data_IF_460127841557
#
_entry.id   IF_460127841557
#
_cell.length_a   1.000
_cell.length_b   1.000
_cell.length_c   1.000
_cell.angle_alpha   90.00
_cell.angle_beta   90.00
_cell.angle_gamma   90.00
#
_symmetry.space_group_name_H-M   'P 1'
#
loop_
_entity.id
_entity.type
_entity.pdbx_description
1 polymer ?
#
# COMPACT_ATOMS: atom_id res chain seq x y z
N UNK A 1 9.40 -47.03 -22.01
CA UNK A 1 9.91 -45.97 -21.75
C UNK A 1 9.05 -45.81 -20.24
N UNK A 2 10.12 -45.01 -19.51
CA UNK A 2 10.14 -44.71 -17.88
C UNK A 2 9.26 -43.70 -18.21
N UNK A 3 8.41 -42.77 -17.56
CA UNK A 3 7.79 -41.96 -17.37
C UNK A 3 8.17 -40.97 -16.43
N UNK A 4 8.84 -39.64 -16.69
CA UNK A 4 9.95 -38.67 -16.26
C UNK A 4 8.75 -37.97 -14.97
N UNK A 5 9.02 -38.84 -13.50
CA UNK A 5 8.50 -37.99 -12.33
C UNK A 5 8.78 -36.39 -12.34
N UNK A 6 7.73 -35.67 -12.56
CA UNK A 6 7.98 -34.06 -12.83
C UNK A 6 8.52 -33.98 -10.90
N UNK A 7 9.86 -33.47 -11.17
CA UNK A 7 10.22 -32.81 -9.48
C UNK A 7 9.99 -31.79 -9.68
N UNK A 8 8.26 -32.39 -8.40
CA UNK A 8 7.90 -30.88 -7.91
C UNK A 8 8.45 -29.94 -7.06
N UNK A 9 8.89 -28.51 -7.60
CA UNK A 9 9.67 -28.37 -6.84
C UNK A 9 9.41 -27.59 -5.13
N UNK A 10 9.51 -27.95 -4.29
CA UNK A 10 9.18 -27.71 -3.35
C UNK A 10 9.73 -26.16 -2.99
N UNK A 11 8.59 -25.22 -3.09
CA UNK A 11 8.53 -23.81 -2.85
C UNK A 11 9.31 -23.56 -1.24
N UNK A 12 10.35 -23.21 -1.13
CA UNK A 12 10.46 -22.68 0.34
C UNK A 12 9.79 -21.35 0.99
N UNK A 13 9.16 -22.17 2.10
CA UNK A 13 8.42 -20.55 2.83
C UNK A 13 9.42 -20.06 3.27
N UNK A 14 8.75 -18.54 3.22
CA UNK A 14 9.53 -17.24 3.36
C UNK A 14 9.92 -17.34 5.16
N UNK A 15 11.51 -17.49 5.38
CA UNK A 15 11.57 -17.31 6.28
C UNK A 15 11.78 -15.79 7.45
N UNK A 16 11.02 -15.85 8.47
CA UNK A 16 10.28 -14.48 8.61
C UNK A 16 11.11 -13.88 9.92
N UNK A 17 11.85 -15.36 10.85
CA UNK A 17 12.33 -14.89 11.79
C UNK A 17 13.06 -13.94 11.74
N UNK A 18 14.86 -13.95 11.36
CA UNK A 18 15.40 -13.10 10.92
C UNK A 18 14.73 -11.41 11.31
N UNK A 19 13.55 -11.16 11.06
CA UNK A 19 13.17 -9.83 10.73
C UNK A 19 12.75 -9.69 12.60
N UNK A 20 12.25 -10.59 13.50
CA UNK A 20 11.75 -10.94 14.66
C UNK A 20 12.79 -10.01 15.89
N UNK A 21 12.26 -9.55 17.18
CA UNK A 21 13.46 -10.11 18.14
C UNK A 21 13.29 -11.04 18.58
N UNK A 22 14.32 -11.35 19.08
CA UNK A 22 15.03 -13.13 19.77
C UNK A 22 13.53 -13.07 20.66
N UNK A 23 13.63 -14.24 21.20
CA UNK A 23 12.47 -14.59 22.15
C UNK A 23 11.30 -14.23 22.04
N UNK A 24 10.50 -13.73 20.99
CA UNK A 24 9.49 -13.47 20.42
C UNK A 24 8.70 -14.81 20.05
N UNK A 25 7.41 -15.48 20.49
CA UNK A 25 6.54 -16.30 20.69
C UNK A 25 5.28 -15.67 19.74
N UNK A 26 6.27 -15.09 18.85
CA UNK A 26 4.62 -14.67 17.17
C UNK A 26 4.86 -15.18 16.44
N UNK A 27 4.09 -16.18 15.98
CA UNK A 27 3.95 -16.93 14.68
C UNK A 27 2.88 -16.42 13.82
N UNK A 28 3.23 -16.40 12.30
CA UNK A 28 2.02 -15.99 11.33
C UNK A 28 1.02 -17.35 11.72
N UNK A 29 0.37 -16.41 10.91
CA UNK A 29 -1.13 -17.25 10.46
C UNK A 29 -0.79 -17.82 8.98
N UNK A 30 -0.33 -17.22 8.78
CA UNK A 30 -0.13 -17.61 6.63
C UNK A 30 1.16 -17.13 6.44
N UNK A 31 1.94 -18.17 5.68
CA UNK A 31 3.08 -17.79 5.08
C UNK A 31 3.05 -18.09 3.75
N UNK A 32 3.47 -17.43 2.85
CA UNK A 32 3.74 -17.64 1.41
C UNK A 32 5.76 -17.97 1.43
N UNK A 33 5.68 -18.06 -0.24
CA UNK A 33 6.98 -17.92 -0.82
C UNK A 33 7.69 -16.85 -0.41
N UNK A 34 7.20 -15.65 -0.53
CA UNK A 34 8.02 -14.22 -0.39
C UNK A 34 7.79 -13.49 0.90
N UNK A 35 6.04 -13.55 1.56
CA UNK A 35 6.56 -13.15 3.36
C UNK A 35 5.02 -13.97 4.19
N UNK A 36 4.73 -13.13 5.49
CA UNK A 36 3.86 -14.05 6.66
C UNK A 36 3.39 -12.62 6.66
N UNK A 37 2.30 -12.79 7.23
CA UNK A 37 1.02 -12.83 7.92
C UNK A 37 0.52 -12.79 8.98
N UNK A 38 0.86 -11.78 9.81
CA UNK A 38 0.61 -11.62 11.57
C UNK A 38 -0.72 -11.73 11.57
N UNK A 39 -1.56 -12.31 12.49
CA UNK A 39 -2.93 -11.81 13.54
C UNK A 39 -3.12 -10.90 14.63
N UNK A 40 -3.63 -9.65 14.59
CA UNK A 40 -3.47 -9.10 16.14
C UNK A 40 -3.23 -7.55 16.02
N UNK A 41 -3.46 -6.93 17.10
CA UNK A 41 -3.36 -5.34 16.78
C UNK A 41 -1.84 -5.28 16.65
N UNK A 42 -1.69 -4.03 15.63
CA UNK A 42 -0.41 -3.55 15.24
C UNK A 42 0.33 -3.43 15.35
N UNK A 43 0.42 -2.44 16.59
CA UNK A 43 1.23 -2.21 17.61
C UNK A 43 2.02 -2.74 18.52
N UNK A 44 1.08 -4.25 18.72
CA UNK A 44 1.49 -5.39 19.45
C UNK A 44 2.40 -6.18 18.62
N UNK A 45 2.11 -5.85 17.29
CA UNK A 45 2.81 -6.96 16.66
C UNK A 45 4.63 -6.11 15.97
N UNK A 46 3.95 -5.25 15.81
CA UNK A 46 5.41 -4.09 15.25
C UNK A 46 6.09 -4.41 16.04
N UNK A 47 5.84 -4.17 17.34
CA UNK A 47 7.01 -4.01 18.84
C UNK A 47 7.52 -5.86 18.70
N UNK A 48 7.16 -6.53 18.27
CA UNK A 48 8.27 -7.72 18.25
C UNK A 48 8.94 -7.99 17.06
N UNK A 49 8.94 -6.79 15.89
CA UNK A 49 10.02 -6.28 14.74
C UNK A 49 11.28 -5.54 15.29
N UNK A 50 12.17 -6.07 14.72
CA UNK A 50 13.33 -5.71 14.88
C UNK A 50 13.99 -4.15 14.23
N UNK A 51 14.19 -3.46 14.68
CA UNK A 51 14.77 -1.65 14.64
C UNK A 51 14.89 -2.20 13.41
N UNK A 52 14.90 -1.13 12.19
CA UNK A 52 15.95 -1.00 11.09
C UNK A 52 15.92 -1.77 9.94
N UNK A 53 14.79 -2.99 9.80
CA UNK A 53 14.92 -3.97 9.24
C UNK A 53 13.94 -4.14 7.51
N UNK A 54 12.54 -2.75 7.57
CA UNK A 54 11.87 -2.31 7.04
C UNK A 54 12.68 -1.75 6.04
N UNK A 55 12.36 -1.81 4.07
CA UNK A 55 12.94 -1.46 3.24
C UNK A 55 11.76 -0.35 2.73
N UNK A 56 10.51 -0.91 3.21
CA UNK A 56 9.53 0.34 2.82
C UNK A 56 8.09 -0.37 3.79
N UNK A 57 7.46 0.86 4.00
CA UNK A 57 5.84 0.87 4.68
C UNK A 57 5.08 1.49 4.09
N UNK A 58 3.64 0.71 3.60
CA UNK A 58 2.44 1.10 3.18
C UNK A 58 2.08 1.00 3.96
N UNK A 59 0.71 1.61 4.54
CA UNK A 59 -0.27 1.93 6.16
C UNK A 59 -1.32 2.64 5.22
N UNK A 60 -2.77 1.80 5.59
CA UNK A 60 -4.13 2.54 5.21
C UNK A 60 -4.94 1.65 6.06
N UNK A 61 -4.77 2.43 7.60
CA UNK A 61 -5.37 2.57 8.83
C UNK A 61 -7.15 2.18 8.26
N UNK A 62 -7.67 2.44 9.35
CA UNK A 62 -9.25 2.96 9.56
C UNK A 62 -9.02 4.38 9.64
N UNK A 63 -10.16 5.08 8.92
CA UNK A 63 -9.84 6.44 8.94
C UNK A 63 -11.32 7.25 9.47
N UNK A 64 -11.21 6.33 10.33
CA UNK A 64 -12.28 6.80 11.85
C UNK A 64 -13.44 8.08 11.35
N UNK A 65 -14.33 6.98 10.36
CA UNK A 65 -15.61 7.34 9.82
C UNK A 65 -16.69 6.92 10.45
N UNK A 66 -16.98 6.13 11.32
CA UNK A 66 -17.74 5.43 11.91
C UNK A 66 -18.32 3.94 10.71
N UNK A 67 -17.21 3.44 10.34
CA UNK A 67 -17.61 1.99 9.51
C UNK A 67 -17.41 0.91 10.62
N UNK A 68 -17.94 0.00 9.77
CA UNK A 68 -18.07 -1.00 10.91
C UNK A 68 -16.72 -1.95 9.61
N UNK A 69 -15.47 -2.06 10.66
CA UNK A 69 -14.42 -3.07 10.28
C UNK A 69 -14.33 -4.06 10.86
N UNK A 70 -15.33 -5.19 11.22
CA UNK A 70 -15.20 -6.68 11.66
C UNK A 70 -15.28 -6.15 13.27
N UNK A 71 -15.20 -7.39 14.09
CA UNK A 71 -16.25 -6.82 15.42
C UNK A 71 -15.03 -6.61 16.57
N UNK A 72 -13.79 -6.23 16.27
CA UNK A 72 -12.99 -5.87 16.65
C UNK A 72 -12.09 -4.40 16.64
N UNK A 73 -13.17 -3.70 16.23
CA UNK A 73 -12.15 -2.24 15.19
C UNK A 73 -13.35 -1.23 15.89
N UNK A 74 -13.08 -0.30 16.54
CA UNK A 74 -13.98 0.95 16.72
C UNK A 74 -13.45 1.77 15.82
N UNK A 75 -13.89 2.44 14.53
CA UNK A 75 -13.26 3.68 13.89
C UNK A 75 -14.31 4.86 14.20
N UNK A 76 -14.95 4.86 15.45
CA UNK A 76 -15.70 6.12 15.78
C UNK A 76 -15.26 6.54 16.79
N UNK A 77 -13.70 6.58 17.37
CA UNK A 77 -13.08 6.94 18.22
C UNK A 77 -13.30 9.14 18.49
N UNK A 78 -12.89 9.53 19.75
CA UNK A 78 -12.76 10.67 19.51
C UNK A 78 -11.42 11.06 19.15
N UNK A 79 -11.59 11.93 18.12
CA UNK A 79 -10.53 12.68 17.40
C UNK A 79 -9.16 12.95 17.91
N UNK A 80 -8.85 13.20 18.99
CA UNK A 80 -7.55 12.96 20.08
C UNK A 80 -7.06 11.48 20.12
N UNK A 81 -7.81 10.69 20.80
CA UNK A 81 -7.79 9.48 20.79
C UNK A 81 -7.17 8.38 19.26
N UNK A 82 -7.71 9.19 18.52
CA UNK A 82 -7.53 8.76 17.17
C UNK A 82 -6.26 8.76 16.96
N UNK A 83 -5.65 10.44 17.15
CA UNK A 83 -4.53 10.72 16.88
C UNK A 83 -3.52 10.04 17.39
N UNK A 84 -3.93 9.84 18.59
CA UNK A 84 -2.78 9.46 20.00
C UNK A 84 -2.72 8.28 19.48
N UNK A 85 -3.42 7.66 19.08
CA UNK A 85 -3.31 5.74 18.73
C UNK A 85 -2.88 5.85 17.74
N UNK A 86 -3.09 6.67 16.08
CA UNK A 86 -1.82 6.87 14.75
C UNK A 86 -0.79 6.98 15.71
N UNK A 87 -0.73 7.96 16.43
CA UNK A 87 1.06 8.56 16.81
C UNK A 87 1.98 7.44 17.31
N UNK A 88 1.56 6.17 17.84
CA UNK A 88 1.95 5.07 18.69
C UNK A 88 2.28 4.19 17.39
N UNK A 89 1.59 4.00 16.42
CA UNK A 89 1.84 2.93 15.80
C UNK A 89 2.85 3.24 14.46
N UNK A 90 2.50 4.65 13.85
CA UNK A 90 3.65 5.78 13.36
C UNK A 90 5.01 5.40 13.96
N UNK A 91 5.38 5.45 15.11
CA UNK A 91 6.60 5.81 15.86
C UNK A 91 6.88 4.46 15.91
N UNK A 92 6.15 3.39 16.07
CA UNK A 92 7.17 1.91 15.72
C UNK A 92 6.94 1.79 14.09
N UNK A 93 6.28 2.04 13.51
CA UNK A 93 6.89 1.90 11.87
C UNK A 93 8.21 2.67 11.09
N UNK A 94 8.33 4.14 11.99
CA UNK A 94 9.70 4.37 11.55
C UNK A 94 10.70 4.03 12.56
N UNK A 95 10.72 3.56 13.45
CA UNK A 95 11.21 2.64 14.51
C UNK A 95 11.73 1.18 13.59
N UNK A 96 10.97 0.51 13.03
CA UNK A 96 11.19 -0.40 12.08
C UNK A 96 11.47 -0.16 10.67
N UNK A 97 11.48 0.75 9.99
CA UNK A 97 12.13 1.23 9.03
C UNK A 97 13.45 1.25 8.80
N UNK A 98 14.29 0.80 8.09
CA UNK A 98 15.65 1.21 7.74
C UNK A 98 15.99 2.54 7.35
N UNK A 99 17.18 2.76 7.46
CA UNK A 99 17.65 4.22 7.31
C UNK A 99 17.84 4.35 5.27
N UNK A 100 17.18 4.83 4.84
CA UNK A 100 16.74 5.18 3.44
C UNK A 100 15.89 4.69 2.86
N UNK A 101 14.99 4.30 4.19
CA UNK A 101 13.92 3.61 3.37
C UNK A 101 12.62 4.59 3.57
N UNK A 102 11.26 4.29 3.12
CA UNK A 102 9.96 4.82 2.64
C UNK A 102 9.14 4.42 3.65
N UNK A 103 8.32 5.43 3.92
CA UNK A 103 7.04 5.56 4.60
C UNK A 103 6.15 5.97 3.78
N UNK A 104 4.63 5.23 3.41
CA UNK A 104 3.60 5.58 2.43
C UNK A 104 2.52 5.89 3.18
N UNK A 105 1.56 6.78 4.13
CA UNK A 105 0.76 7.09 4.54
C UNK A 105 -0.87 7.39 3.98
N UNK A 106 -1.84 6.41 3.76
CA UNK A 106 -3.11 6.72 2.94
C UNK A 106 -3.59 7.01 3.97
N UNK A 107 -4.29 8.24 3.86
CA UNK A 107 -5.35 8.73 4.83
C UNK A 107 -6.53 9.88 4.72
N UNK A 108 -7.32 10.43 4.89
CA UNK A 108 -7.97 11.71 4.73
C UNK A 108 -6.76 12.67 4.89
N UNK A 109 -6.78 13.52 4.42
CA UNK A 109 -6.23 15.39 4.71
C UNK A 109 -6.27 15.52 6.04
N UNK A 110 -7.44 15.50 6.70
CA UNK A 110 -7.06 16.19 8.05
C UNK A 110 -6.16 15.17 9.09
N UNK A 111 -6.27 14.26 8.68
CA UNK A 111 -5.14 13.23 9.81
C UNK A 111 -3.96 13.30 9.23
N UNK A 112 -3.46 13.16 7.87
CA UNK A 112 -2.33 13.46 7.32
C UNK A 112 -1.85 14.88 7.89
N UNK A 113 -2.55 16.13 8.07
CA UNK A 113 -1.94 17.12 8.53
C UNK A 113 -1.26 16.71 10.18
N UNK A 114 -1.86 16.18 10.75
CA UNK A 114 -1.16 16.21 12.27
C UNK A 114 -0.46 14.69 12.23
N UNK A 115 -0.59 13.99 11.18
CA UNK A 115 0.48 12.85 10.90
C UNK A 115 2.29 13.27 10.24
N UNK A 116 1.75 13.56 9.55
CA UNK A 116 3.06 14.52 8.35
C UNK A 116 3.38 15.17 9.49
N UNK A 117 3.07 16.05 10.66
CA UNK A 117 3.81 16.74 11.70
C UNK A 117 4.39 15.92 13.00
N UNK A 118 3.72 15.26 13.13
CA UNK A 118 4.18 13.68 14.04
C UNK A 118 5.87 13.03 13.12
N UNK A 119 5.44 12.65 12.17
CA UNK A 119 6.49 12.16 11.04
C UNK A 119 7.79 13.36 10.97
N UNK A 120 7.73 14.54 10.93
CA UNK A 120 8.45 15.24 10.86
C UNK A 120 9.28 15.45 12.22
N UNK A 121 8.63 15.54 13.44
CA UNK A 121 9.14 15.48 14.85
C UNK A 121 10.02 14.34 14.90
N UNK A 122 9.78 13.01 14.59
CA UNK A 122 10.16 11.96 14.59
C UNK A 122 11.80 11.80 13.54
N UNK A 123 11.90 13.21 12.85
CA UNK A 123 12.72 13.55 11.88
C UNK A 123 12.84 12.59 10.86
N UNK A 124 11.95 12.25 10.26
CA UNK A 124 11.78 11.60 9.35
C UNK A 124 11.50 12.86 8.16
N UNK A 125 11.97 12.63 6.80
CA UNK A 125 12.08 13.52 5.58
C UNK A 125 10.70 13.93 5.11
N UNK A 126 9.94 14.95 4.76
CA UNK A 126 8.88 14.95 3.80
C UNK A 126 9.56 14.91 2.32
N UNK A 127 8.42 13.61 1.89
CA UNK A 127 9.50 13.85 0.34
C UNK A 127 7.86 14.22 -0.98
N UNK A 128 6.77 13.87 -0.31
CA UNK A 128 6.13 14.33 -1.08
C UNK A 128 4.04 14.09 -0.40
N UNK A 129 3.48 14.94 -0.58
CA UNK A 129 1.86 14.97 -0.49
C UNK A 129 0.96 14.59 -1.40
N UNK A 130 0.74 13.26 -2.06
CA UNK A 130 -0.01 12.79 -3.34
C UNK A 130 -1.23 12.91 -2.89
N UNK A 131 -1.76 13.49 -3.80
CA UNK A 131 -3.74 13.65 -4.18
C UNK A 131 -3.63 12.59 -5.20
N UNK A 132 -4.80 11.22 -4.58
CA UNK A 132 -5.43 10.43 -4.81
C UNK A 132 -6.66 10.64 -4.99
N UNK A 133 -6.85 11.05 -6.45
CA UNK A 133 -8.76 11.74 -6.56
C UNK A 133 -9.05 10.28 -6.44
N UNK A 134 -10.52 10.69 -6.26
CA UNK A 134 -11.74 9.88 -5.99
C UNK A 134 -12.70 10.38 -6.62
N UNK A 135 -13.04 9.45 -6.99
CA UNK A 135 -14.23 9.14 -8.66
C UNK A 135 -16.09 9.50 -7.95
N UNK A 136 -16.08 9.05 -6.98
CA UNK A 136 -17.39 8.65 -6.67
C UNK A 136 -17.88 9.43 -5.30
N UNK A 137 -17.05 10.23 -4.85
CA UNK A 137 -17.84 11.52 -3.81
C UNK A 137 -18.91 12.05 -4.04
N UNK A 138 -19.62 12.01 -2.62
CA UNK A 138 -21.02 13.33 -2.76
C UNK A 138 -20.59 14.53 -2.50
N UNK A 139 -21.43 15.25 -3.41
CA UNK A 139 -21.39 16.93 -2.67
C UNK A 139 -21.44 16.77 -0.78
N UNK A 140 -21.17 17.71 -0.01
CA UNK A 140 -21.14 17.95 1.64
C UNK A 140 -22.20 19.15 1.34
N UNK A 141 -23.07 19.48 1.80
CA UNK A 141 -23.57 20.85 2.09
C UNK A 141 -22.90 21.76 2.93
N UNK A 142 -22.63 22.88 2.88
CA UNK A 142 -21.69 23.42 3.49
C UNK A 142 -19.64 23.83 3.69
N UNK A 143 -19.46 22.56 2.49
CA UNK A 143 -18.14 22.61 2.35
C UNK A 143 -17.73 22.22 0.53
N UNK A 144 -16.52 21.90 0.55
CA UNK A 144 -16.14 22.19 -0.96
C UNK A 144 -16.43 20.47 -0.84
N UNK A 145 -16.72 19.81 -2.10
CA UNK A 145 -17.03 18.50 -2.47
C UNK A 145 -15.56 17.64 -2.39
N UNK A 146 -15.51 16.67 -1.56
CA UNK A 146 -14.14 16.03 -1.09
C UNK A 146 -13.85 14.89 -2.13
N UNK A 147 -12.62 15.72 -2.85
CA UNK A 147 -12.24 14.75 -4.54
C UNK A 147 -11.20 13.53 -4.22
N UNK A 148 -10.29 13.86 -3.00
CA UNK A 148 -9.03 13.08 -3.09
C UNK A 148 -9.35 12.43 -1.85
N UNK A 149 -8.57 11.45 -1.33
CA UNK A 149 -7.42 10.89 -0.26
C UNK A 149 -6.07 11.49 -0.41
N UNK A 150 -5.41 11.60 0.93
CA UNK A 150 -3.72 12.14 0.74
C UNK A 150 -3.17 10.70 1.46
N UNK A 151 -2.06 10.53 0.22
CA UNK A 151 -0.82 9.77 0.54
C UNK A 151 0.55 10.80 0.85
N UNK A 152 0.89 10.40 1.85
CA UNK A 152 2.25 10.90 2.47
C UNK A 152 3.18 10.26 1.82
N UNK A 153 4.40 10.77 1.32
CA UNK A 153 5.32 9.85 1.44
C UNK A 153 6.52 10.52 1.95
N UNK A 154 7.21 10.03 3.32
CA UNK A 154 8.19 10.45 4.13
C UNK A 154 9.37 9.25 3.79
N UNK A 155 10.34 10.06 4.17
CA UNK A 155 12.29 8.43 3.87
C UNK A 155 12.86 8.45 5.41
N UNK A 156 13.53 7.75 5.40
CA UNK A 156 14.29 7.88 6.92
C UNK A 156 15.32 8.12 6.27
N UNK A 157 15.44 9.76 6.49
CA UNK A 157 17.08 9.92 5.73
C UNK A 157 16.44 10.12 4.44
N UNK A 158 17.65 10.19 3.13
CA UNK A 158 17.95 10.40 1.96
C UNK A 158 17.34 8.89 1.47
N UNK A 159 16.65 8.63 0.33
CA UNK A 159 16.22 7.63 -0.05
C UNK A 159 16.94 6.43 -0.53
N UNK A 160 17.27 5.39 0.44
CA UNK A 160 18.20 4.31 -0.87
C UNK A 160 17.41 3.94 -2.02
N UNK A 161 16.19 4.04 -2.52
CA UNK A 161 15.82 3.26 -3.61
C UNK A 161 14.65 4.69 -4.23
N UNK A 162 14.61 5.27 -5.30
CA UNK A 162 13.33 6.23 -5.85
C UNK A 162 13.71 5.76 -7.34
N UNK A 163 12.96 5.42 -7.65
CA UNK A 163 12.75 4.63 -9.59
C UNK A 163 11.68 5.64 -9.74
N UNK A 164 11.78 6.53 -10.65
CA UNK A 164 10.77 7.58 -11.42
C UNK A 164 9.90 6.76 -12.34
N UNK A 165 9.12 6.63 -12.21
CA UNK A 165 7.75 6.26 -12.44
C UNK A 165 7.33 6.91 -13.88
N UNK A 166 6.86 6.49 -15.36
CA UNK A 166 6.61 7.08 -16.55
C UNK A 166 5.24 7.08 -16.34
N UNK A 167 4.18 7.78 -16.69
CA UNK A 167 2.88 7.75 -17.22
C UNK A 167 3.07 7.97 -18.89
N UNK A 168 2.11 7.49 -19.41
CA UNK A 168 2.04 7.77 -21.07
C UNK A 168 1.71 9.41 -21.18
N UNK A 169 1.54 9.86 -22.10
CA UNK A 169 1.18 11.16 -22.37
C UNK A 169 -0.03 11.62 -22.28
N UNK A 170 -0.55 12.63 -21.89
CA UNK A 170 -2.13 12.90 -21.75
C UNK A 170 -2.56 12.94 -22.84
N UNK A 171 -4.05 12.67 -23.36
CA UNK A 171 -4.66 13.29 -24.23
C UNK A 171 -5.85 13.79 -24.34
N UNK A 172 -6.38 13.99 -24.97
CA UNK A 172 -7.54 15.19 -24.83
C UNK A 172 -9.00 14.24 -24.88
N UNK A 173 -9.86 14.32 -23.73
CA UNK A 173 -10.46 13.66 -22.76
C UNK A 173 -11.82 13.75 -23.92
N UNK A 174 -11.95 14.25 -24.65
CA UNK A 174 -12.80 14.63 -25.80
C UNK A 174 -12.73 13.71 -27.26
N UNK A 175 -11.57 14.17 -27.74
CA UNK A 175 -11.25 13.23 -28.62
C UNK A 175 -10.13 12.04 -29.17
N UNK A 176 -9.96 11.87 -27.50
CA UNK A 176 -8.62 10.77 -27.73
C UNK A 176 -7.05 10.86 -28.28
N UNK A 177 -7.42 12.46 -29.20
CA UNK A 177 -6.06 13.10 -29.42
C UNK A 177 -4.83 13.45 -28.74
N UNK A 178 -3.44 13.27 -28.68
CA UNK A 178 -2.62 13.56 -27.81
C UNK A 178 -2.49 14.85 -27.70
N UNK A 179 -2.65 15.64 -26.53
CA UNK A 179 -2.36 17.39 -26.57
C UNK A 179 -1.21 17.95 -26.80
N UNK A 180 -1.66 18.92 -28.37
CA UNK A 180 -0.68 19.46 -29.13
C UNK A 180 0.03 20.66 -27.67
N UNK A 181 0.76 20.61 -27.82
CA UNK A 181 2.19 21.58 -27.21
C UNK A 181 1.65 21.66 -25.46
N UNK A 182 3.06 20.98 -25.53
CA UNK A 182 3.86 21.36 -24.00
C UNK A 182 4.49 22.27 -23.72
N UNK A 183 4.36 24.06 -24.41
CA UNK A 183 4.57 25.05 -24.64
C UNK A 183 6.26 25.28 -25.38
N UNK A 184 5.48 24.08 -26.78
CA UNK A 184 6.86 24.16 -27.61
C UNK A 184 7.77 22.59 -26.95
N UNK A 185 7.45 22.03 -26.84
CA UNK A 185 8.63 21.14 -26.24
C UNK A 185 8.63 19.79 -26.22
N UNK A 186 7.33 19.50 -26.94
CA UNK A 186 6.78 18.31 -27.57
C UNK A 186 7.91 17.32 -27.84
N UNK A 187 8.70 17.90 -29.21
CA UNK A 187 9.90 17.40 -29.60
C UNK A 187 10.88 16.96 -28.53
N UNK A 188 11.10 17.07 -27.46
CA UNK A 188 12.38 16.45 -27.03
C UNK A 188 11.62 15.92 -25.32
N UNK A 189 10.02 15.86 -25.30
CA UNK A 189 9.73 14.20 -24.71
C UNK A 189 10.55 13.32 -24.95
N UNK A 190 10.45 12.62 -23.55
CA UNK A 190 10.64 11.42 -23.48
C UNK A 190 9.83 10.30 -23.81
N UNK A 191 9.80 9.33 -25.23
CA UNK A 191 8.99 8.69 -25.73
C UNK A 191 8.01 7.67 -24.69
N UNK A 192 9.26 7.26 -24.10
CA UNK A 192 8.15 6.84 -22.85
C UNK A 192 7.15 7.13 -22.07
N UNK A 193 7.02 8.22 -22.14
CA UNK A 193 6.00 9.38 -21.65
C UNK A 193 6.69 10.11 -20.52
N UNK A 194 5.41 10.78 -19.49
CA UNK A 194 6.04 12.13 -18.59
C UNK A 194 6.09 11.35 -17.42
N UNK A 195 6.75 12.09 -16.89
CA UNK A 195 7.31 11.89 -14.90
C UNK A 195 5.80 11.72 -14.58
N UNK A 196 5.69 10.27 -13.49
CA UNK A 196 4.46 10.81 -12.38
C UNK A 196 4.29 12.16 -11.65
N UNK A 197 3.32 12.28 -11.41
CA UNK A 197 3.10 13.57 -10.91
C UNK A 197 2.47 12.80 -9.55
N UNK A 198 2.66 14.14 -8.54
CA UNK A 198 2.03 13.88 -6.96
C UNK A 198 0.13 14.05 -7.22
N UNK A 199 -0.26 14.18 -8.63
CA UNK A 199 -1.77 14.24 -8.22
C UNK A 199 -2.44 13.25 -9.23
N UNK A 200 -2.89 12.05 -8.62
CA UNK A 200 -3.13 11.15 -9.03
C UNK A 200 -4.22 10.97 -9.55
N UNK A 201 -4.70 11.30 -10.89
CA UNK A 201 -6.35 11.36 -11.40
C UNK A 201 -6.92 10.44 -12.15
N UNK A 202 -5.90 9.48 -12.11
CA UNK A 202 -5.72 8.12 -13.05
C UNK A 202 -5.64 6.46 -12.48
N UNK A 203 -6.38 7.01 -10.90
CA UNK A 203 -6.58 5.61 -9.88
C UNK A 203 -8.08 5.22 -10.51
N UNK A 204 -8.32 3.98 -11.14
CA UNK A 204 -9.88 3.45 -11.14
C UNK A 204 -10.58 2.91 -9.67
N UNK A 205 -11.70 3.44 -9.41
CA UNK A 205 -12.40 3.19 -8.60
C UNK A 205 -12.37 1.71 -8.57
N UNK A 206 -12.36 1.02 -6.79
CA UNK A 206 -12.86 -0.09 -7.06
C UNK A 206 -14.32 -0.54 -6.86
N UNK A 207 -14.70 -1.22 -8.04
CA UNK A 207 -16.12 -0.95 -8.25
C UNK A 207 -16.82 -2.45 -7.23
N UNK A 208 -17.29 -2.04 -6.03
CA UNK A 208 -17.97 -2.84 -5.46
C UNK A 208 -19.52 -3.77 -5.67
N UNK A 209 -19.05 -3.78 -6.61
CA UNK A 209 -20.65 -3.99 -6.92
C UNK A 209 -20.00 -5.72 -7.81
N UNK A 210 -19.28 -5.92 -8.06
CA UNK A 210 -18.69 -7.69 -8.59
C UNK A 210 -18.04 -8.04 -7.71
N UNK A 211 -18.22 -7.58 -6.01
CA UNK A 211 -17.51 -8.35 -5.27
C UNK A 211 -18.28 -8.22 -3.92
N UNK A 212 -19.89 -8.13 -4.26
CA UNK A 212 -20.64 -8.02 -3.23
C UNK A 212 -21.05 -9.33 -2.96
N UNK A 213 -20.11 -10.13 -1.90
CA UNK A 213 -20.52 -10.99 -0.75
C UNK A 213 -20.90 -10.23 0.45
N UNK A 214 -21.86 -10.55 1.55
CA UNK A 214 -22.19 -10.06 1.86
C UNK A 214 -21.27 -9.70 3.83
N UNK A 215 -20.11 -10.73 3.37
CA UNK A 215 -18.79 -11.21 4.20
C UNK A 215 -17.93 -9.91 4.05
N UNK A 216 -17.96 -8.66 3.54
CA UNK A 216 -16.72 -8.23 3.04
C UNK A 216 -16.09 -6.98 4.44
N UNK A 217 -15.19 -7.29 5.14
CA UNK A 217 -14.84 -6.34 6.12
C UNK A 217 -13.65 -5.13 6.11
N UNK A 218 -13.49 -5.47 4.50
CA UNK A 218 -12.12 -4.34 4.21
C UNK A 218 -12.52 -3.27 2.89
N UNK A 219 -12.11 -2.61 2.92
CA UNK A 219 -12.01 -1.86 1.47
C UNK A 219 -11.38 -1.87 0.68
N UNK A 220 -11.67 -2.75 -0.46
CA UNK A 220 -9.96 -3.16 -1.54
C UNK A 220 -9.14 -1.79 -2.01
N UNK A 221 -7.97 -1.39 -1.37
CA UNK A 221 -7.31 -0.37 -2.39
C UNK A 221 -7.40 -1.25 -4.32
N UNK A 222 -6.89 0.60 -4.65
CA UNK A 222 -6.57 0.21 -6.11
C UNK A 222 -4.95 -0.62 -6.16
N UNK A 223 -5.00 -1.55 -6.81
CA UNK A 223 -3.63 -2.13 -6.97
C UNK A 223 -2.23 -1.40 -7.37
N UNK A 224 -3.49 -0.39 -8.73
CA UNK A 224 -2.54 0.68 -9.30
C UNK A 224 -1.43 2.13 -8.71
N UNK A 225 -2.07 2.22 -7.14
CA UNK A 225 -1.35 2.76 -5.96
C UNK A 225 0.09 1.89 -5.58
N UNK A 226 -0.90 0.71 -4.87
CA UNK A 226 0.38 -0.29 -4.25
C UNK A 226 1.13 -0.22 -5.97
N UNK A 227 1.35 -0.72 -6.96
CA UNK A 227 2.18 -0.76 -7.65
C UNK A 227 3.43 0.32 -7.96
N UNK A 228 2.42 1.57 -7.62
CA UNK A 228 3.40 2.60 -7.61
C UNK A 228 4.72 2.74 -6.69
N UNK A 229 4.11 2.29 -5.49
CA UNK A 229 4.74 2.73 -4.12
C UNK A 229 5.42 1.73 -3.92
N UNK A 230 5.24 0.17 -4.60
CA UNK A 230 6.05 -0.70 -4.34
C UNK A 230 7.75 -0.60 -5.18
N UNK A 231 6.76 -0.37 -6.73
CA UNK A 231 8.07 0.26 -8.08
C UNK A 231 8.91 1.27 -7.63
N UNK A 232 8.11 2.31 -6.90
CA UNK A 232 9.23 3.87 -6.54
C UNK A 232 10.12 3.39 -5.54
N UNK A 233 9.94 2.94 -4.70
CA UNK A 233 10.73 2.70 -3.46
C UNK A 233 11.46 1.22 -3.06
N UNK A 234 11.40 0.28 -3.89
CA UNK A 234 11.83 -1.10 -3.25
C UNK A 234 12.76 -1.48 -4.72
N UNK A 235 13.44 -2.14 -4.21
CA UNK A 235 14.32 -3.36 -5.53
C UNK A 235 13.52 -4.93 -5.25
N UNK A 236 13.58 -5.97 -5.94
CA UNK A 236 13.36 -6.94 -5.45
C UNK A 236 14.74 -7.89 -4.55
N UNK A 237 13.37 -8.27 -3.81
CA UNK A 237 13.93 -8.94 -2.47
C UNK A 237 13.80 -7.86 -1.53
N UNK A 238 13.50 -6.39 -1.58
CA UNK A 238 13.36 -5.71 -0.61
C UNK A 238 12.68 -5.92 0.26
N UNK A 239 12.13 -5.63 1.92
CA UNK A 239 11.10 -6.07 2.43
C UNK A 239 9.71 -5.04 2.46
N UNK A 240 8.83 -5.02 1.90
CA UNK A 240 7.88 -4.06 2.36
C UNK A 240 7.07 -4.63 3.47
N UNK A 241 6.22 -3.69 4.60
CA UNK A 241 5.76 -3.78 5.94
C UNK A 241 4.35 -3.23 5.31
N UNK A 242 3.01 -4.17 5.37
CA UNK A 242 1.81 -3.54 5.96
C UNK A 242 1.43 -3.74 6.90
N UNK A 243 1.05 -2.89 8.33
CA UNK A 243 0.51 -3.59 9.37
C UNK A 243 -0.89 -2.37 9.15
N UNK A 244 -1.77 -2.69 8.11
CA UNK A 244 -3.31 -2.50 8.08
C UNK A 244 -3.34 -3.32 6.37
N UNK A 245 -3.32 -5.25 6.94
CA UNK A 245 -3.52 -5.87 5.64
C UNK A 245 -4.66 -5.75 4.61
N UNK A 246 -5.90 -5.56 5.73
CA UNK A 246 -7.13 -5.44 4.88
C UNK A 246 -7.75 -6.65 3.57
N UNK A 247 -7.65 -6.27 3.02
CA UNK A 247 -7.80 -6.97 1.28
C UNK A 247 -7.01 -7.91 0.64
N UNK A 248 -5.49 -7.27 1.33
CA UNK A 248 -4.42 -7.94 1.01
C UNK A 248 -3.71 -7.42 -0.23
N UNK A 249 -4.08 -6.25 -1.11
CA UNK A 249 -3.68 -6.30 -1.97
C UNK A 249 -2.17 -5.41 -1.93
N UNK A 250 -1.35 -5.31 -0.95
CA UNK A 250 -0.22 -4.62 -1.06
C UNK A 250 0.48 -6.22 -1.11
N UNK A 251 -0.17 -6.97 -0.27
CA UNK A 251 0.81 -8.39 -0.91
C UNK A 251 1.10 -8.95 -1.62
N UNK A 252 -0.13 -8.78 -2.41
CA UNK A 252 -0.18 -9.50 -3.89
C UNK A 252 0.29 -9.05 -4.75
N UNK A 253 0.83 -7.45 -4.87
CA UNK A 253 1.83 -7.09 -5.60
C UNK A 253 2.86 -7.02 -4.84
N UNK A 254 3.28 -7.29 -3.88
CA UNK A 254 4.29 -7.72 -3.66
C UNK A 254 4.90 -9.13 -3.61
N UNK A 255 3.98 -9.98 -4.07
CA UNK A 255 4.32 -11.31 -4.69
C UNK A 255 4.28 -11.23 -5.95
N UNK A 256 4.11 -10.77 -6.90
CA UNK A 256 3.93 -10.51 -8.12
C UNK A 256 5.08 -9.58 -8.75
N UNK A 257 5.60 -8.09 -7.96
CA UNK A 257 7.05 -7.59 -7.83
C UNK A 257 8.24 -8.18 -7.20
N UNK A 258 8.01 -9.67 -6.25
CA UNK A 258 9.18 -10.52 -5.92
C UNK A 258 9.76 -9.61 -4.84
N UNK A 259 8.81 -8.72 -4.27
CA UNK A 259 9.65 -8.19 -3.06
C UNK A 259 9.02 -8.97 -1.79
N UNK A 260 9.57 -8.95 -0.80
CA UNK A 260 9.26 -9.99 0.56
C UNK A 260 8.51 -9.25 1.40
N UNK A 261 7.39 -9.47 2.06
CA UNK A 261 6.69 -9.02 2.66
C UNK A 261 6.13 -9.15 4.16
N UNK A 262 6.19 -8.10 4.83
CA UNK A 262 5.34 -8.66 6.64
C UNK A 262 3.74 -8.10 6.48
N UNK A 263 3.22 -8.92 6.64
CA UNK A 263 1.36 -7.73 6.76
C UNK A 263 1.23 -8.62 8.47
N UNK A 264 0.36 -7.57 8.59
CA UNK A 264 -0.28 -7.23 9.91
C UNK A 264 -1.69 -7.29 10.12
N UNK A 265 -2.83 -7.69 9.96
CA UNK A 265 -4.60 -7.82 10.15
C UNK A 265 -4.74 -7.80 11.44
N UNK A 266 -5.57 -7.36 11.91
CA UNK A 266 -6.62 -7.35 13.13
C UNK A 266 -7.27 -8.26 13.58
N UNK A 267 -8.21 -8.93 12.46
CA UNK A 267 -8.68 -10.07 12.62
C UNK A 267 -7.99 -11.27 11.64
N UNK A 268 -8.43 -12.56 11.92
CA UNK A 268 -8.25 -13.37 10.81
C UNK A 268 -8.94 -13.25 9.68
N UNK A 269 -8.49 -12.92 8.37
CA UNK A 269 -8.33 -12.69 7.45
C UNK A 269 -8.48 -13.89 6.13
N UNK A 270 -8.95 -14.84 6.01
CA UNK A 270 -8.97 -15.93 5.32
C UNK A 270 -9.23 -15.47 3.69
N UNK A 271 -9.82 -14.38 3.05
CA UNK A 271 -9.62 -13.45 1.98
C UNK A 271 -8.67 -13.04 1.52
N UNK A 272 -7.56 -12.78 2.47
CA UNK A 272 -6.30 -12.82 2.27
C UNK A 272 -5.37 -13.89 1.43
N UNK A 273 -5.26 -15.10 2.46
CA UNK A 273 -4.95 -16.26 2.16
C UNK A 273 -5.69 -16.74 0.35
N UNK A 274 -6.49 -16.71 0.45
CA UNK A 274 -7.27 -17.22 -0.77
C UNK A 274 -7.08 -16.20 -2.25
N UNK A 275 -6.80 -15.20 -1.72
CA UNK A 275 -6.23 -13.98 -2.69
C UNK A 275 -4.66 -14.59 -3.29
N UNK A 276 -3.41 -15.25 -2.31
CA UNK A 276 -2.00 -15.14 -2.54
C UNK A 276 -2.41 -16.62 -2.72
N UNK A 277 -2.92 -17.50 -2.16
CA UNK A 277 -2.97 -18.97 -3.32
C UNK A 277 -3.64 -18.77 -4.74
N UNK A 278 -4.05 -17.99 -5.11
CA UNK A 278 -4.29 -17.82 -6.27
C UNK A 278 -6.12 -18.61 -7.04
N UNK A 279 -6.66 -18.82 -5.44
CA UNK A 279 -8.39 -19.34 -5.51
C UNK A 279 -9.20 -17.85 -6.40
N UNK A 280 -8.72 -16.84 -6.11
CA UNK A 280 -9.47 -15.50 -6.85
C UNK A 280 -9.11 -15.41 -7.90
N UNK A 281 -8.59 -16.13 -8.75
CA UNK A 281 -8.28 -15.72 -10.24
C UNK A 281 -9.40 -16.29 -11.31
N UNK A 282 -9.85 -14.92 -11.22
CA UNK A 282 -11.23 -14.44 -11.98
C UNK A 282 -11.65 -13.20 -12.09
N UNK A 283 -10.96 -11.96 -11.69
CA UNK A 283 -11.60 -10.67 -11.99
C UNK A 283 -10.52 -9.48 -12.40
N UNK A 284 -9.50 -10.13 -12.88
CA UNK A 284 -8.68 -8.96 -13.82
C UNK A 284 -8.07 -9.07 -14.94
N UNK A 285 -8.96 -9.68 -16.14
CA UNK A 285 -9.03 -9.42 -17.51
C UNK A 285 -9.50 -7.91 -17.67
N UNK A 286 -8.83 -6.59 -17.32
CA UNK A 286 -9.12 -5.99 -18.20
C UNK A 286 -7.91 -4.55 -17.18
N UNK A 287 -7.00 -4.95 -16.80
CA UNK A 287 -5.88 -3.84 -16.47
C UNK A 287 -5.17 -4.16 -17.69
N UNK A 288 -5.04 -3.79 -18.09
CA UNK A 288 -4.28 -2.55 -19.55
C UNK A 288 -3.06 -2.27 -19.10
N UNK A 289 -1.99 -3.35 -18.58
CA UNK A 289 -0.80 -3.22 -18.47
C UNK A 289 -0.14 -3.33 -20.28
N UNK A 290 -0.12 -1.56 -20.26
CA UNK A 290 1.05 -1.60 -21.44
C UNK A 290 2.34 -1.74 -20.90
N UNK A 291 2.84 -3.29 -21.31
CA UNK A 291 4.23 -3.28 -21.52
C UNK A 291 4.98 -2.67 -22.13
N UNK A 292 6.09 -1.24 -21.92
CA UNK A 292 7.04 -0.60 -22.43
C UNK A 292 7.92 -0.41 -21.97
#
# INVERSE_FOLDING_TARGET
MPRQSALKWVETEFDYRPFLKPKTNRVPFFVSSLGALFSGDCIGVLANIKNDVVDTIFADPPFNLGKEYGENCDDELPDVQYVAWCKKWVTECVRVLKPGGALFLYNLPKWNILLGAHLTDLNMQFRHWIAVEISASLPIAGRLHPSHYSLLYFSKGKPKTFKRIRTPILTCRHCGKEIKDYGGHRGAMNPNGVTLKDVWTDIPPVRHWKYKSKERTANALSTKILDRVVEMSTEPGDLVLDPFGGSGTTFAVCERKHRHWLGIELDFCPQIVDRLEGNEIHSHKNDDFVEG
#
